data_IF_031328727378
#
_entry.id   IF_031328727378
#
_cell.length_a   1.000
_cell.length_b   1.000
_cell.length_c   1.000
_cell.angle_alpha   90.00
_cell.angle_beta   90.00
_cell.angle_gamma   90.00
#
_symmetry.space_group_name_H-M   'P 1'
#
loop_
_entity.id
_entity.type
_entity.pdbx_description
1 polymer ?
#
# COMPACT_ATOMS: atom_id res chain seq x y z
N UNK A 1 24.40 -8.98 0.41
CA UNK A 1 23.40 -9.36 0.17
C UNK A 1 22.42 -8.86 1.19
N UNK A 2 21.37 -7.69 0.97
CA UNK A 2 20.39 -7.24 1.89
C UNK A 2 19.21 -8.20 1.54
N UNK A 3 19.25 -8.73 2.72
CA UNK A 3 18.07 -9.24 2.84
C UNK A 3 16.97 -9.12 2.96
N UNK A 4 16.01 -9.39 2.06
CA UNK A 4 14.88 -8.64 1.07
C UNK A 4 14.04 -8.71 2.54
N UNK A 5 13.73 -9.91 3.47
CA UNK A 5 12.93 -9.49 4.34
C UNK A 5 13.53 -9.06 5.57
N UNK A 6 14.49 -8.57 5.53
CA UNK A 6 14.85 -7.90 7.13
C UNK A 6 14.38 -7.04 7.81
N UNK A 7 13.26 -7.21 8.55
CA UNK A 7 12.44 -6.77 9.96
C UNK A 7 12.78 -5.12 10.00
N UNK A 8 14.46 -5.21 10.37
CA UNK A 8 14.97 -3.89 10.34
C UNK A 8 14.49 -2.79 9.43
N UNK A 9 14.99 -3.70 7.96
CA UNK A 9 14.56 -2.59 6.61
C UNK A 9 13.11 -2.23 6.36
N UNK A 10 12.38 -3.27 6.85
CA UNK A 10 10.99 -2.57 6.79
C UNK A 10 10.56 -1.16 7.56
N UNK A 11 11.11 -1.82 8.87
CA UNK A 11 10.67 -0.71 10.23
C UNK A 11 11.49 0.59 9.93
N UNK A 12 12.65 0.66 9.44
CA UNK A 12 13.51 1.99 8.64
C UNK A 12 12.37 2.74 8.01
N UNK A 13 12.04 1.53 6.94
CA UNK A 13 11.47 2.38 5.52
C UNK A 13 10.28 2.98 6.07
N UNK A 14 9.40 2.30 6.68
CA UNK A 14 8.04 2.87 7.48
C UNK A 14 8.23 4.17 7.99
N UNK A 15 8.86 4.27 8.47
CA UNK A 15 9.00 6.20 9.03
C UNK A 15 9.51 7.22 8.23
N UNK A 16 9.92 6.57 6.71
CA UNK A 16 9.79 7.05 5.51
C UNK A 16 8.30 7.77 5.12
N UNK A 17 7.21 6.74 5.64
CA UNK A 17 5.76 6.71 4.85
C UNK A 17 5.23 8.34 5.80
N UNK A 18 5.87 9.12 7.07
CA UNK A 18 5.92 9.97 7.27
C UNK A 18 6.44 11.22 7.11
N UNK A 19 7.08 11.32 5.74
CA UNK A 19 8.55 12.71 5.58
C UNK A 19 7.17 13.78 4.88
N UNK A 20 7.75 14.90 5.15
CA UNK A 20 7.17 15.93 4.41
C UNK A 20 7.05 16.13 3.00
N UNK A 21 7.94 15.59 2.77
CA UNK A 21 7.83 15.12 0.97
C UNK A 21 7.35 13.94 0.34
N UNK A 22 6.48 14.24 -0.74
CA UNK A 22 5.15 13.26 -1.09
C UNK A 22 5.80 12.30 -1.95
N UNK A 23 7.15 12.65 -2.36
CA UNK A 23 8.48 11.69 -3.09
C UNK A 23 8.88 10.55 -2.28
N UNK A 24 9.08 11.32 -1.46
CA UNK A 24 10.00 10.53 -0.28
C UNK A 24 8.72 9.45 -0.01
N UNK A 25 7.67 9.73 0.71
CA UNK A 25 6.58 8.93 0.62
C UNK A 25 6.06 7.75 -0.21
N UNK A 26 6.27 8.14 -1.35
CA UNK A 26 6.01 7.18 -2.60
C UNK A 26 7.19 6.14 -2.43
N UNK A 27 8.24 6.90 -2.73
CA UNK A 27 9.51 5.64 -2.47
C UNK A 27 9.45 4.92 -1.18
N UNK A 28 9.08 5.46 -0.59
CA UNK A 28 9.11 4.31 0.81
C UNK A 28 8.12 3.66 0.82
N UNK A 29 6.80 3.65 0.03
CA UNK A 29 5.43 2.86 -0.61
C UNK A 29 6.08 1.54 -1.34
N UNK A 30 6.22 2.08 -2.53
CA UNK A 30 7.37 1.42 -3.42
C UNK A 30 8.44 0.21 -3.02
N UNK A 31 9.39 0.65 -2.04
CA UNK A 31 9.82 0.10 -0.77
C UNK A 31 9.74 -1.06 -0.68
N UNK A 32 8.73 -0.69 0.11
CA UNK A 32 7.87 -1.29 1.04
C UNK A 32 7.20 -2.36 0.43
N UNK A 33 6.59 -2.10 -1.03
CA UNK A 33 6.08 -3.19 -1.66
C UNK A 33 7.07 -4.30 -1.95
N UNK A 34 8.34 -3.89 -2.61
CA UNK A 34 9.42 -4.69 -3.18
C UNK A 34 10.38 -5.37 -1.65
N UNK A 35 10.31 -5.01 -0.52
CA UNK A 35 11.00 -5.40 0.44
C UNK A 35 10.16 -6.58 1.24
N UNK A 36 8.56 -6.54 1.74
CA UNK A 36 8.06 -7.38 2.25
C UNK A 36 7.37 -8.71 1.45
N UNK A 37 7.11 -9.68 2.52
CA UNK A 37 6.41 -11.05 1.56
C UNK A 37 4.73 -10.72 1.75
N UNK A 38 4.15 -11.10 0.66
CA UNK A 38 2.59 -10.85 0.45
C UNK A 38 2.48 -11.34 2.59
N UNK A 39 1.40 -10.97 2.78
CA UNK A 39 1.47 -11.34 4.50
C UNK A 39 1.98 -10.59 5.59
N UNK A 40 2.61 -9.92 5.16
CA UNK A 40 3.69 -9.08 5.97
C UNK A 40 2.36 -7.86 6.18
N UNK A 41 2.00 -7.67 8.12
CA UNK A 41 0.66 -6.86 8.25
C UNK A 41 1.96 -5.91 8.80
N UNK A 42 2.66 -5.89 9.12
CA UNK A 42 3.69 -4.49 9.18
C UNK A 42 3.67 -3.28 8.24
N UNK A 43 4.00 -4.32 7.07
CA UNK A 43 3.50 -3.61 5.91
C UNK A 43 2.28 -3.12 5.33
N UNK A 44 1.61 -3.70 5.35
CA UNK A 44 0.20 -3.86 4.94
C UNK A 44 -0.46 -3.14 5.62
N UNK A 45 -0.29 -2.75 7.26
CA UNK A 45 -0.83 -1.42 7.68
C UNK A 45 0.19 0.11 7.37
N UNK A 46 0.94 -0.29 7.30
CA UNK A 46 1.86 1.15 6.99
C UNK A 46 1.33 1.14 5.47
N UNK A 47 1.43 0.37 4.97
CA UNK A 47 1.04 0.84 3.28
C UNK A 47 -0.66 1.58 3.56
N UNK A 48 -1.67 0.74 4.04
CA UNK A 48 -3.23 1.13 4.79
C UNK A 48 -2.79 2.30 5.06
N UNK A 49 -2.05 2.87 6.20
CA UNK A 49 -2.13 4.38 6.33
C UNK A 49 -2.35 5.51 5.57
N UNK A 50 -1.18 5.53 4.30
CA UNK A 50 -1.21 6.25 3.35
C UNK A 50 -2.40 6.21 2.05
N UNK A 51 -3.60 5.29 2.40
CA UNK A 51 -4.39 5.17 1.08
C UNK A 51 -5.45 6.42 1.56
N UNK A 52 -5.13 7.26 2.91
CA UNK A 52 -5.68 8.36 3.39
C UNK A 52 -4.63 9.85 3.59
N UNK A 53 -3.17 9.53 2.68
CA UNK A 53 -2.93 10.37 2.21
C UNK A 53 -3.22 11.74 1.54
N UNK A 54 -2.78 13.21 1.80
CA UNK A 54 -3.21 14.29 1.17
C UNK A 54 -2.60 14.06 -0.55
N UNK A 55 -1.67 13.48 -0.81
CA UNK A 55 -0.91 13.99 -1.94
C UNK A 55 -1.73 11.78 -3.11
N UNK A 56 -1.81 12.57 -4.10
CA UNK A 56 -3.19 11.35 -4.67
C UNK A 56 -2.12 10.67 -5.74
N UNK A 57 -0.89 11.08 -5.43
CA UNK A 57 0.05 10.10 -6.29
C UNK A 57 0.72 8.95 -5.12
N UNK A 58 0.68 9.55 -3.41
CA UNK A 58 0.95 8.60 -2.70
C UNK A 58 -0.32 7.43 -2.37
N UNK A 59 -1.50 8.28 -2.67
CA UNK A 59 -2.79 7.09 -2.18
C UNK A 59 -2.85 6.35 -3.39
N UNK A 60 -2.63 6.33 -4.63
CA UNK A 60 -2.29 5.45 -6.11
C UNK A 60 -0.91 4.52 -5.71
N UNK A 61 -0.17 4.79 -4.87
CA UNK A 61 1.12 4.14 -4.87
C UNK A 61 0.61 3.12 -3.64
N UNK A 62 -0.12 3.52 -3.04
CA UNK A 62 -0.63 2.54 -1.49
C UNK A 62 -1.38 1.60 -1.86
N UNK A 63 -2.46 2.46 -3.30
CA UNK A 63 -3.48 0.98 -3.61
C UNK A 63 -2.80 0.34 -4.28
N UNK A 64 -1.99 0.21 -4.96
CA UNK A 64 -0.89 -0.52 -5.65
C UNK A 64 0.20 -1.35 -4.88
N UNK A 65 0.71 -0.65 -3.59
CA UNK A 65 1.33 -1.74 -2.24
C UNK A 65 0.64 -2.65 -1.79
N UNK A 66 -1.05 -2.04 -1.24
CA UNK A 66 -2.00 -3.12 -0.90
C UNK A 66 -2.10 -4.11 -1.30
N UNK A 67 -2.34 -4.17 -3.08
CA UNK A 67 -2.85 -4.91 -3.42
C UNK A 67 -1.69 -6.00 -3.58
N UNK A 68 -0.33 -5.69 -3.51
CA UNK A 68 0.44 -6.66 -4.01
C UNK A 68 1.03 -7.52 -2.47
N UNK A 69 0.86 -6.53 -1.11
CA UNK A 69 1.24 -6.93 -0.09
C UNK A 69 0.00 -7.74 0.40
N UNK A 70 -0.82 -7.35 0.33
CA UNK A 70 -2.00 -8.46 0.99
C UNK A 70 -2.46 -9.77 0.48
N UNK A 71 -2.76 -10.95 1.23
CA UNK A 71 -3.32 -11.97 0.51
C UNK A 71 -4.29 -11.73 0.20
N UNK A 72 -5.00 -12.35 -0.74
CA UNK A 72 -6.47 -12.54 -1.28
C UNK A 72 -7.38 -12.79 -0.71
N UNK A 73 -8.50 -12.02 -0.28
CA UNK A 73 -9.23 -12.17 0.63
C UNK A 73 -9.52 -11.45 1.95
N UNK A 74 -8.30 -10.97 2.27
CA UNK A 74 -8.04 -9.92 3.55
C UNK A 74 -9.07 -9.08 3.52
N UNK A 75 -10.07 -9.10 4.18
CA UNK A 75 -11.64 -8.29 4.49
C UNK A 75 -11.44 -7.00 4.78
N UNK A 76 -10.13 -7.15 5.35
CA UNK A 76 -9.25 -5.57 6.23
C UNK A 76 -9.01 -4.73 5.49
N UNK A 77 -7.82 -5.22 4.55
CA UNK A 77 -7.34 -4.58 3.03
C UNK A 77 -8.41 -4.66 2.67
N UNK A 78 -9.31 -5.24 1.91
CA UNK A 78 -10.39 -5.14 1.18
C UNK A 78 -11.45 -3.88 1.03
N UNK A 79 -11.98 -3.73 3.09
CA UNK A 79 -12.25 -2.51 3.42
C UNK A 79 -11.94 -1.28 3.15
N UNK A 80 -10.69 -1.34 3.58
CA UNK A 80 -9.70 -0.07 3.18
C UNK A 80 -9.82 0.84 1.63
N UNK A 81 -9.13 -0.25 1.31
CA UNK A 81 -9.67 -0.20 -0.20
C UNK A 81 -10.80 0.44 -1.03
N UNK A 82 -11.71 -0.46 -0.44
CA UNK A 82 -13.43 -0.23 -1.28
C UNK A 82 -13.80 1.54 -0.70
N UNK A 83 -13.30 1.81 0.58
CA UNK A 83 -13.52 3.32 0.90
C UNK A 83 -12.61 4.34 -0.42
N UNK A 84 -11.60 3.79 -0.81
CA UNK A 84 -10.92 5.09 -1.88
C UNK A 84 -12.04 4.37 -3.71
N UNK A 85 -13.08 3.97 -3.63
CA UNK A 85 -13.76 3.90 -4.31
C UNK A 85 -14.92 5.32 -4.15
N UNK A 86 -14.43 6.28 -3.47
CA UNK A 86 -15.40 7.39 -3.32
C UNK A 86 -14.03 8.66 -3.33
N UNK A 87 -12.46 8.25 -3.54
CA UNK A 87 -11.78 9.31 -3.28
C UNK A 87 -12.46 10.27 -4.52
N UNK A 88 -11.67 11.89 -4.10
CA UNK A 88 -12.19 12.80 -5.50
C UNK A 88 -11.39 12.49 -6.36
N UNK A 89 -10.26 12.30 -6.56
CA UNK A 89 -9.37 11.91 -7.89
C UNK A 89 -10.03 10.54 -8.61
N UNK A 90 -10.04 10.90 -9.87
CA UNK A 90 -10.24 9.90 -10.71
C UNK A 90 -9.50 8.37 -10.76
N UNK A 91 -8.54 8.91 -10.84
CA UNK A 91 -7.35 8.01 -10.99
C UNK A 91 -7.06 7.14 -9.63
N UNK A 92 -7.39 7.53 -8.37
CA UNK A 92 -7.50 6.54 -7.43
C UNK A 92 -8.48 5.79 -7.04
N UNK A 93 -9.39 6.19 -7.51
CA UNK A 93 -10.94 5.59 -7.71
C UNK A 93 -11.02 4.47 -8.60
N UNK A 94 -9.81 4.52 -10.29
CA UNK A 94 -9.62 3.64 -10.96
C UNK A 94 -8.73 2.68 -10.25
N UNK A 95 -7.68 3.04 -9.91
CA UNK A 95 -6.75 2.53 -9.12
C UNK A 95 -6.99 1.54 -8.19
N UNK A 96 -8.22 2.27 -7.20
CA UNK A 96 -9.11 0.94 -6.34
C UNK A 96 -9.95 -0.18 -6.67
N UNK A 97 -10.93 0.18 -7.46
CA UNK A 97 -11.16 -0.99 -8.70
C UNK A 97 -10.18 -2.06 -9.01
N UNK A 98 -9.02 -1.66 -9.58
CA UNK A 98 -7.91 -2.68 -10.36
C UNK A 98 -7.44 -3.27 -8.97
N UNK A 99 -7.09 -3.09 -7.72
CA UNK A 99 -6.46 -3.59 -6.36
C UNK A 99 -8.01 -4.37 -6.08
N UNK A 100 -9.20 -3.76 -5.76
CA UNK A 100 -10.14 -4.95 -5.68
C UNK A 100 -10.26 -5.53 -6.54
N UNK A 101 -10.07 -5.55 -7.64
CA UNK A 101 -10.45 -7.07 -8.23
C UNK A 101 -9.20 -8.16 -7.97
N UNK A 102 -8.08 -7.75 -7.90
CA UNK A 102 -6.63 -8.19 -7.75
C UNK A 102 -7.33 -9.47 -6.55
N UNK A 103 -7.50 -8.16 -5.38
CA UNK A 103 -7.52 -8.75 -3.74
C UNK A 103 -9.04 -10.10 -3.88
N UNK A 104 -9.96 -9.64 -4.42
CA UNK A 104 -10.80 -10.75 -4.38
C UNK A 104 -11.21 -11.60 -5.52
N UNK A 105 -10.20 -11.42 -6.25
CA UNK A 105 -9.85 -12.64 -7.26
C UNK A 105 -9.77 -14.24 -6.72
N UNK A 106 -10.62 -15.04 -6.64
CA UNK A 106 -10.69 -16.28 -6.25
C UNK A 106 -10.04 -16.73 -7.51
N UNK A 107 -8.70 -17.35 -7.36
CA UNK A 107 -8.07 -18.06 -8.22
C UNK A 107 -8.87 -19.53 -7.84
#
# INVERSE_FOLDING_TARGET
VVDKHDPGAIKKVSVCLNDADEIVRRAALEALAQLAETGNECAITAACTCLEDEDIFVRRTALEAVARLAEKGNERVVTAVTKCLQDQDLFVRRTALEALAHLVDKG
#
